data_IF_276229294732
#
_entry.id   IF_276229294732
#
_cell.length_a   1.000
_cell.length_b   1.000
_cell.length_c   1.000
_cell.angle_alpha   90.00
_cell.angle_beta   90.00
_cell.angle_gamma   90.00
#
_symmetry.space_group_name_H-M   'P 1'
#
loop_
_entity.id
_entity.type
_entity.pdbx_description
1 polymer ?
#
# COMPACT_ATOMS: atom_id res chain seq x y z
N UNK A 1 27.84 -5.04 -34.86
CA UNK A 1 27.93 -5.44 -32.97
C UNK A 1 26.86 -3.92 -32.65
N UNK A 2 26.21 -4.48 -31.81
CA UNK A 2 24.43 -4.13 -31.82
C UNK A 2 25.25 -3.66 -30.54
N UNK A 3 24.37 -2.34 -30.01
CA UNK A 3 24.39 -1.58 -29.26
C UNK A 3 22.73 -1.61 -28.29
N UNK A 4 22.47 -2.78 -27.61
CA UNK A 4 21.06 -2.56 -26.70
C UNK A 4 21.21 -0.89 -25.80
N UNK A 5 20.16 -0.40 -25.98
CA UNK A 5 19.67 0.70 -24.82
C UNK A 5 19.22 0.02 -23.40
N UNK A 6 20.65 0.74 -22.41
CA UNK A 6 19.83 -0.11 -20.94
C UNK A 6 18.65 1.18 -20.77
N UNK A 7 17.68 0.25 -20.59
CA UNK A 7 16.24 0.74 -20.26
C UNK A 7 16.65 1.09 -18.54
N UNK A 8 17.20 2.21 -18.01
CA UNK A 8 16.95 2.71 -16.97
C UNK A 8 15.38 2.77 -16.34
N UNK A 9 14.86 1.72 -15.79
CA UNK A 9 13.84 1.74 -15.32
C UNK A 9 14.15 2.69 -14.10
N UNK A 10 13.61 4.14 -14.19
CA UNK A 10 13.53 5.60 -12.97
C UNK A 10 12.17 4.84 -12.34
N UNK A 11 12.86 3.84 -10.75
CA UNK A 11 11.97 3.94 -10.01
C UNK A 11 11.20 5.60 -9.77
N UNK A 12 10.40 5.73 -9.92
CA UNK A 12 10.07 7.39 -9.30
C UNK A 12 9.74 6.86 -7.96
N UNK A 13 10.45 7.66 -7.57
CA UNK A 13 10.49 7.95 -5.63
C UNK A 13 9.38 8.04 -4.90
N UNK A 14 9.15 7.20 -4.08
CA UNK A 14 7.55 7.07 -3.20
C UNK A 14 7.54 8.20 -2.74
N UNK A 15 6.81 9.74 -3.30
CA UNK A 15 6.67 10.76 -2.20
C UNK A 15 5.29 11.08 -2.27
N UNK A 16 4.69 10.59 -1.25
CA UNK A 16 3.32 10.54 -0.83
C UNK A 16 2.91 12.26 -0.50
N UNK A 17 1.73 12.67 -1.24
CA UNK A 17 1.42 14.37 -0.31
C UNK A 17 1.34 14.51 0.94
N UNK A 18 2.34 15.36 1.22
CA UNK A 18 1.46 15.69 2.95
C UNK A 18 0.26 16.35 2.93
N UNK A 19 -0.09 16.94 2.07
CA UNK A 19 -1.91 16.88 2.39
C UNK A 19 -2.72 15.84 2.71
N UNK A 20 -2.00 14.38 1.64
CA UNK A 20 -3.05 13.76 1.70
C UNK A 20 -3.02 12.53 2.78
N UNK A 21 -1.34 12.89 3.63
CA UNK A 21 -0.96 12.49 4.70
C UNK A 21 -1.82 12.87 5.80
N UNK A 22 -1.73 14.30 5.64
CA UNK A 22 -2.50 15.11 6.97
C UNK A 22 -4.00 14.18 6.54
N UNK A 23 -4.88 14.48 5.38
CA UNK A 23 -5.76 14.34 5.41
C UNK A 23 -6.14 12.87 5.98
N UNK A 24 -5.49 11.73 5.65
CA UNK A 24 -5.40 10.62 6.25
C UNK A 24 -5.23 10.07 7.73
N UNK A 25 -4.65 10.75 8.01
CA UNK A 25 -4.43 10.85 9.26
C UNK A 25 -5.33 11.77 10.54
N UNK A 26 -6.06 12.37 9.85
CA UNK A 26 -7.23 13.49 10.45
C UNK A 26 -8.36 12.50 10.80
N UNK A 27 -8.81 11.86 8.96
CA UNK A 27 -9.68 10.89 9.00
C UNK A 27 -9.48 9.68 9.71
N UNK A 28 -8.54 9.24 10.24
CA UNK A 28 -8.27 8.22 11.26
C UNK A 28 -8.26 8.29 12.49
N UNK A 29 -8.42 9.79 13.02
CA UNK A 29 -8.65 10.39 14.46
C UNK A 29 -10.17 10.57 14.82
N UNK A 30 -11.31 10.28 14.06
CA UNK A 30 -12.85 10.56 13.99
C UNK A 30 -12.95 9.16 14.14
N UNK A 31 -13.85 9.33 15.29
CA UNK A 31 -14.56 8.22 16.04
C UNK A 31 -15.54 7.52 15.56
N UNK A 32 -16.47 9.09 14.82
CA UNK A 32 -17.63 8.05 14.14
C UNK A 32 -17.02 8.64 12.38
N UNK A 33 -16.40 8.37 12.09
CA UNK A 33 -15.83 8.07 10.69
C UNK A 33 -15.88 7.00 10.07
N UNK A 34 -16.47 6.47 9.13
CA UNK A 34 -16.50 4.68 9.02
C UNK A 34 -15.62 4.61 7.78
N UNK A 35 -14.34 5.91 7.57
CA UNK A 35 -13.08 5.45 7.27
C UNK A 35 -12.19 5.18 7.75
N UNK A 36 -12.35 5.53 9.21
CA UNK A 36 -11.42 5.79 10.11
C UNK A 36 -10.39 4.21 10.16
N UNK A 37 -10.89 3.24 10.17
CA UNK A 37 -10.22 2.23 9.74
C UNK A 37 -9.32 1.55 8.66
N UNK A 38 -9.82 2.24 7.66
CA UNK A 38 -8.88 2.13 6.36
C UNK A 38 -7.53 3.19 6.71
N UNK A 39 -8.53 4.58 6.81
CA UNK A 39 -6.90 5.42 6.96
C UNK A 39 -5.83 5.26 7.99
N UNK A 40 -6.41 4.29 9.63
CA UNK A 40 -5.35 4.09 10.53
C UNK A 40 -4.60 2.86 9.84
N UNK A 41 -4.77 1.91 9.01
CA UNK A 41 -4.36 0.75 8.64
C UNK A 41 -3.43 1.38 7.48
N UNK A 42 -3.73 2.46 6.56
CA UNK A 42 -3.20 2.78 5.44
C UNK A 42 -1.81 3.48 5.94
N UNK A 43 -2.28 4.70 7.06
CA UNK A 43 -0.75 5.24 7.73
C UNK A 43 -0.33 4.67 9.07
N UNK A 44 -0.39 3.17 9.12
CA UNK A 44 0.44 2.37 9.86
C UNK A 44 1.33 1.46 8.58
N UNK A 45 0.78 0.65 7.59
CA UNK A 45 1.22 0.57 6.07
C UNK A 45 2.72 1.11 6.05
N UNK A 46 2.04 2.75 5.65
CA UNK A 46 3.21 3.37 5.01
C UNK A 46 4.26 4.01 5.65
N UNK A 47 4.37 3.45 7.12
CA UNK A 47 5.44 3.81 7.96
C UNK A 47 6.52 2.91 7.59
N UNK A 48 6.06 1.51 7.48
CA UNK A 48 7.21 0.40 7.04
C UNK A 48 7.78 0.67 5.59
N UNK A 49 7.83 1.70 4.41
CA UNK A 49 8.16 1.99 3.21
C UNK A 49 9.40 1.97 3.32
N UNK A 50 10.18 2.53 4.65
CA UNK A 50 11.93 2.83 4.03
C UNK A 50 12.54 1.68 4.06
N UNK A 51 12.44 0.53 4.86
CA UNK A 51 12.84 -0.53 5.70
C UNK A 51 12.58 -1.71 4.86
N UNK A 52 11.25 -1.51 3.99
CA UNK A 52 11.31 -2.69 2.69
C UNK A 52 11.56 -2.98 1.78
N UNK A 53 11.31 -4.46 1.76
CA UNK A 53 12.21 -4.73 -0.04
C UNK A 53 11.31 -3.80 -1.32
N UNK A 54 11.98 -3.98 -2.30
CA UNK A 54 11.22 -2.99 -3.35
C UNK A 54 9.95 -3.68 -4.07
N UNK A 55 9.83 -5.29 -3.63
CA UNK A 55 8.14 -5.66 -4.12
C UNK A 55 7.62 -5.12 -2.85
N UNK A 56 8.05 -5.31 -1.45
CA UNK A 56 6.98 -4.56 -0.70
C UNK A 56 6.57 -3.22 -0.78
N UNK A 57 7.73 -1.95 -1.28
CA UNK A 57 7.33 -0.83 -1.75
C UNK A 57 6.45 -0.80 -2.78
N UNK A 58 6.53 -1.27 -3.64
CA UNK A 58 5.07 -1.59 -4.58
C UNK A 58 4.00 -1.87 -4.28
N UNK A 59 3.60 -2.98 -3.15
CA UNK A 59 2.86 -2.76 -2.47
C UNK A 59 2.23 -1.37 -1.53
N UNK A 60 3.05 -1.31 -0.99
CA UNK A 60 2.62 -0.08 0.11
C UNK A 60 2.21 0.82 -0.85
N UNK A 61 3.22 1.45 -1.97
CA UNK A 61 2.58 2.54 -2.76
C UNK A 61 1.19 2.11 -3.06
N UNK A 62 0.08 1.04 -3.95
CA UNK A 62 -1.04 0.97 -3.95
C UNK A 62 -1.77 0.98 -2.89
N UNK A 63 -1.32 0.22 -2.05
CA UNK A 63 -2.09 0.52 -0.75
C UNK A 63 -2.80 2.39 -0.46
N UNK A 64 -0.86 2.78 -0.24
CA UNK A 64 -1.70 4.12 -0.28
C UNK A 64 -2.08 5.33 -1.60
N UNK A 65 -1.91 4.48 -2.44
CA UNK A 65 -2.75 5.22 -3.14
C UNK A 65 -4.19 4.85 -3.75
N UNK A 66 -4.95 3.73 -3.16
CA UNK A 66 -6.27 3.32 -3.13
C UNK A 66 -6.95 3.85 -1.78
N UNK A 67 -5.95 3.88 -0.70
CA UNK A 67 -6.54 4.48 0.70
C UNK A 67 -6.87 6.55 0.57
N UNK A 68 -5.72 6.68 -0.15
CA UNK A 68 -6.08 8.14 -0.43
C UNK A 68 -7.23 8.18 -1.67
N UNK A 69 -7.96 7.34 -2.22
CA UNK A 69 -8.57 7.80 -3.55
C UNK A 69 -9.81 7.13 -2.74
N UNK A 70 -10.35 6.25 -1.70
CA UNK A 70 -11.17 6.16 -1.31
C UNK A 70 -11.79 7.37 -0.38
N UNK A 71 -10.58 7.57 0.38
CA UNK A 71 -11.31 8.92 1.36
C UNK A 71 -11.44 10.00 0.80
N UNK A 72 -10.45 10.51 -0.63
CA UNK A 72 -11.11 11.51 -1.48
C UNK A 72 -12.19 11.26 -2.04
N UNK A 73 -12.95 10.26 -1.95
CA UNK A 73 -14.40 10.01 -2.50
C UNK A 73 -15.09 9.44 -2.03
N UNK A 74 -15.12 9.64 -0.38
CA UNK A 74 -15.60 9.03 1.06
C UNK A 74 -16.74 7.74 0.14
N UNK A 75 -16.19 6.92 -0.40
CA UNK A 75 -16.33 5.86 -0.95
C UNK A 75 -16.58 4.79 0.03
N UNK A 76 -17.61 3.74 0.00
CA UNK A 76 -17.57 2.60 1.41
C UNK A 76 -16.35 1.69 1.11
N UNK A 77 -16.11 0.78 2.02
CA UNK A 77 -14.58 0.30 2.26
C UNK A 77 -15.69 -0.59 2.93
N UNK A 78 -15.82 -1.76 2.16
CA UNK A 78 -15.91 -3.59 2.50
C UNK A 78 -15.36 -3.80 3.60
N UNK A 79 -15.42 -5.25 4.40
CA UNK A 79 -15.11 -5.78 4.98
C UNK A 79 -13.90 -6.77 4.76
N UNK A 80 -13.77 -7.13 3.19
CA UNK A 80 -13.02 -7.39 2.58
C UNK A 80 -11.73 -6.63 2.37
N UNK A 81 -11.32 -5.37 1.94
CA UNK A 81 -10.83 -4.51 1.55
C UNK A 81 -9.83 -4.20 3.24
N UNK A 82 -10.32 -4.68 4.46
CA UNK A 82 -10.27 -4.12 5.45
C UNK A 82 -9.56 -5.22 6.20
N UNK A 83 -10.05 -6.48 5.65
CA UNK A 83 -9.25 -7.49 6.29
C UNK A 83 -8.10 -7.70 5.60
N UNK A 84 -7.60 -7.43 4.47
CA UNK A 84 -6.67 -7.57 3.41
C UNK A 84 -5.87 -6.76 3.82
N UNK A 85 -6.04 -5.40 4.04
CA UNK A 85 -5.01 -4.25 5.04
C UNK A 85 -4.59 -4.80 6.29
N UNK A 86 -5.81 -4.87 6.84
CA UNK A 86 -5.09 -5.65 8.20
C UNK A 86 -3.83 -6.82 8.09
N UNK A 87 -4.27 -8.01 7.35
CA UNK A 87 -3.19 -8.51 7.15
C UNK A 87 -1.65 -8.38 6.69
N UNK A 88 -1.79 -7.55 5.83
CA UNK A 88 -0.75 -6.33 5.44
C UNK A 88 0.17 -6.15 6.08
N UNK A 89 -0.62 -4.95 6.80
CA UNK A 89 -0.14 -4.71 8.12
C UNK A 89 0.21 -5.24 9.17
N UNK A 90 -0.27 -6.49 10.10
CA UNK A 90 0.39 -7.58 10.37
C UNK A 90 0.98 -8.36 10.04
N UNK A 91 1.45 -8.57 8.57
CA UNK A 91 2.65 -9.23 8.44
C UNK A 91 4.36 -7.98 7.82
N UNK A 92 3.68 -6.72 8.13
CA UNK A 92 4.36 -5.71 8.25
C UNK A 92 5.68 -5.63 9.68
N UNK A 93 4.57 -5.24 10.20
CA UNK A 93 4.62 -4.99 12.07
C UNK A 93 4.97 -6.15 12.66
N UNK A 94 4.98 -7.27 12.18
CA UNK A 94 5.31 -8.90 12.42
C UNK A 94 7.03 -8.67 11.90
N UNK A 95 7.48 -7.91 10.75
CA UNK A 95 8.66 -8.41 10.57
C UNK A 95 8.94 -9.72 9.18
N UNK A 96 8.00 -9.55 8.90
CA UNK A 96 7.65 -11.04 8.22
C UNK A 96 8.09 -10.71 6.66
N UNK A 97 7.70 -9.36 6.05
CA UNK A 97 7.91 -8.91 4.55
C UNK A 97 9.34 -7.78 4.44
N UNK A 98 9.95 -7.31 5.59
CA UNK A 98 10.65 -6.20 5.11
C UNK A 98 12.03 -6.65 4.55
N UNK A 99 12.60 -7.91 5.10
CA UNK A 99 13.66 -8.40 4.45
C UNK A 99 13.76 -8.54 3.11
N UNK A 100 14.97 -8.66 2.54
CA UNK A 100 15.15 -8.99 0.78
C UNK A 100 14.94 -10.26 0.62
N UNK A 101 15.45 -11.69 1.39
CA UNK A 101 15.38 -12.45 1.00
C UNK A 101 13.79 -12.94 1.73
N UNK A 102 12.74 -13.09 0.51
CA UNK A 102 11.45 -13.76 0.61
C UNK A 102 11.26 -15.23 0.41
N UNK A 103 10.86 -16.11 0.97
CA UNK A 103 10.89 -17.24 0.01
C UNK A 103 9.43 -17.25 -0.69
N UNK A 104 9.42 -18.21 -1.44
CA UNK A 104 8.77 -18.20 -3.25
C UNK A 104 6.98 -18.07 -2.85
N UNK A 105 6.39 -18.51 -1.49
CA UNK A 105 5.30 -18.29 -0.93
C UNK A 105 5.38 -16.93 -0.10
N UNK A 106 6.11 -16.46 0.13
CA UNK A 106 5.68 -14.66 0.62
C UNK A 106 5.74 -13.51 -0.22
N UNK A 107 6.37 -14.15 -1.74
CA UNK A 107 6.68 -13.69 -2.52
C UNK A 107 5.55 -13.53 -3.43
N UNK A 108 4.80 -14.62 -3.82
CA UNK A 108 3.54 -15.04 -4.16
C UNK A 108 2.30 -14.41 -3.35
N UNK A 109 2.70 -14.56 -1.89
CA UNK A 109 1.58 -13.79 -1.01
C UNK A 109 1.26 -12.30 -1.27
N UNK A 110 2.49 -11.78 -1.53
CA UNK A 110 2.47 -9.86 -1.60
C UNK A 110 2.13 -10.03 -2.65
N UNK A 111 2.57 -10.89 -4.36
CA UNK A 111 2.32 -10.70 -5.52
C UNK A 111 0.26 -10.59 -5.83
N UNK A 112 0.11 -11.71 -4.64
CA UNK A 112 -1.59 -11.61 -4.68
C UNK A 112 -2.16 -10.21 -4.18
N UNK A 113 -1.52 -9.97 -3.34
CA UNK A 113 -2.69 -8.23 -2.81
C UNK A 113 -1.97 -7.26 -4.15
N UNK A 114 -1.01 -6.97 -4.54
CA UNK A 114 -0.14 -6.05 -5.44
C UNK A 114 -1.24 -6.66 -6.91
N UNK A 115 -1.99 -7.68 -7.07
CA UNK A 115 -2.94 -7.48 -8.21
C UNK A 115 -4.45 -7.15 -8.06
N UNK A 116 -4.32 -7.70 -6.46
CA UNK A 116 -6.08 -7.11 -6.10
C UNK A 116 -5.86 -5.61 -6.11
N UNK A 117 -5.13 -5.20 -5.31
CA UNK A 117 -5.39 -3.45 -5.05
C UNK A 117 -5.11 -2.81 -6.75
N UNK A 118 -4.22 -3.63 -7.73
CA UNK A 118 -4.23 -3.09 -9.32
C UNK A 118 -5.33 -3.04 -9.52
N UNK A 119 -6.26 -4.38 -9.48
CA UNK A 119 -7.40 -4.57 -10.21
C UNK A 119 -8.95 -3.49 -9.83
N UNK A 120 -8.62 -3.61 -8.39
CA UNK A 120 -10.10 -2.01 -7.70
C UNK A 120 -9.26 -0.46 -8.01
N UNK A 121 -8.33 -0.41 -8.80
CA UNK A 121 -7.65 0.74 -8.86
C UNK A 121 -8.71 1.08 -10.16
N UNK A 122 -8.90 0.22 -11.05
CA UNK A 122 -9.56 -0.02 -12.31
C UNK A 122 -11.22 0.10 -12.60
N UNK A 123 -11.45 -0.06 -11.08
CA UNK A 123 -12.96 -0.03 -11.29
C UNK A 123 -13.41 1.64 -11.10
N UNK A 124 -14.33 2.05 -11.80
CA UNK A 124 -14.45 3.57 -11.87
C UNK A 124 -15.56 3.82 -10.82
#
# INVERSE_FOLDING_TARGET
MEAQPSSQSTSTAFRPSVYALINLRTRAQRIDDPLAPLASLVCDIIKAYKSSSNLVKTLIQLVYEYGVDKIEKNAEVDHEELSRLNQIESSLSRHEWPNEQHSDDVTNQIQRYITYFTARRRTP
#
